data_IF_654878055442
#
_entry.id   IF_654878055442
#
_cell.length_a   1.000
_cell.length_b   1.000
_cell.length_c   1.000
_cell.angle_alpha   90.00
_cell.angle_beta   90.00
_cell.angle_gamma   90.00
#
_symmetry.space_group_name_H-M   'P 1'
#
loop_
_entity.id
_entity.type
_entity.pdbx_description
1 polymer ?
#
# COMPACT_ATOMS: atom_id res chain seq x y z
N UNK A 1 -26.82 -14.47 10.08
CA UNK A 1 -25.93 -14.86 9.02
C UNK A 1 -25.13 -14.48 9.46
N UNK A 2 -23.40 -15.05 9.21
CA UNK A 2 -22.29 -14.28 8.93
C UNK A 2 -21.81 -13.58 8.12
N UNK A 3 -21.71 -12.55 8.66
CA UNK A 3 -21.04 -11.58 7.79
C UNK A 3 -20.09 -11.96 6.50
N UNK A 4 -20.00 -11.89 5.62
CA UNK A 4 -18.53 -12.51 4.59
C UNK A 4 -17.70 -11.72 5.28
N UNK A 5 -16.56 -12.29 5.72
CA UNK A 5 -15.28 -11.90 6.88
C UNK A 5 -15.26 -10.77 5.59
N UNK A 6 -15.20 -9.76 6.67
CA UNK A 6 -14.33 -8.04 5.90
C UNK A 6 -13.21 -8.24 5.71
N UNK A 7 -12.66 -8.57 4.45
CA UNK A 7 -11.25 -8.76 4.23
C UNK A 7 -10.24 -7.76 4.11
N UNK A 8 -11.03 -6.54 3.61
CA UNK A 8 -10.47 -5.30 3.80
C UNK A 8 -10.98 -4.46 4.85
N UNK A 9 -11.11 -4.60 5.69
CA UNK A 9 -11.34 -3.39 7.00
C UNK A 9 -10.36 -2.11 7.01
N UNK A 10 -10.88 -1.31 7.16
CA UNK A 10 -10.66 0.42 7.73
C UNK A 10 -10.43 0.06 9.10
N UNK A 11 -8.52 0.07 9.81
CA UNK A 11 -8.34 -0.32 10.79
C UNK A 11 -8.07 1.30 10.92
N UNK A 12 -7.98 2.10 12.07
CA UNK A 12 -8.04 3.07 13.02
C UNK A 12 -7.12 3.19 14.17
N UNK A 13 -5.48 3.10 14.34
CA UNK A 13 -4.62 3.12 15.69
C UNK A 13 -5.12 4.84 16.03
N UNK A 14 -3.97 5.09 16.96
CA UNK A 14 -3.85 6.42 17.56
C UNK A 14 -3.17 7.26 16.27
N UNK A 15 -1.75 6.67 15.68
CA UNK A 15 -1.03 7.35 15.13
C UNK A 15 -1.47 6.83 13.14
N UNK A 16 -2.32 6.00 13.16
CA UNK A 16 -1.82 4.95 11.69
C UNK A 16 -3.64 4.50 11.34
N UNK A 17 -3.84 5.00 10.31
CA UNK A 17 -4.86 4.28 9.30
C UNK A 17 -4.65 3.51 8.20
N UNK A 18 -5.22 2.24 8.75
CA UNK A 18 -4.92 1.17 7.75
C UNK A 18 -6.20 0.95 6.92
N UNK A 19 -6.11 1.31 5.53
CA UNK A 19 -7.44 1.11 4.52
C UNK A 19 -7.08 0.45 3.47
N UNK A 20 -8.07 -0.32 2.52
CA UNK A 20 -8.00 -0.59 1.10
C UNK A 20 -7.45 0.06 0.35
N UNK A 21 -6.60 -0.21 -0.32
CA UNK A 21 -5.67 0.30 -1.27
C UNK A 21 -6.55 0.76 -2.47
N UNK A 22 -6.04 1.88 -2.67
CA UNK A 22 -7.20 2.40 -3.98
C UNK A 22 -6.21 3.03 -5.19
N UNK A 23 -6.78 2.96 -6.20
CA UNK A 23 -6.50 3.51 -7.46
C UNK A 23 -5.45 4.51 -7.53
N UNK A 24 -5.93 5.81 -6.78
CA UNK A 24 -5.06 7.09 -7.03
C UNK A 24 -3.64 6.98 -5.62
N UNK A 25 -3.90 6.28 -5.10
CA UNK A 25 -2.61 5.91 -4.18
C UNK A 25 -1.58 6.13 -5.24
N UNK A 26 -1.57 5.66 -6.38
CA UNK A 26 -0.37 4.97 -6.74
C UNK A 26 0.37 6.33 -7.08
N UNK A 27 0.74 6.99 -7.74
CA UNK A 27 1.49 8.28 -7.39
C UNK A 27 2.46 8.89 -6.54
N UNK A 28 1.17 8.56 -5.24
CA UNK A 28 2.14 9.17 -3.69
C UNK A 28 3.30 7.46 -3.06
N UNK A 29 1.95 6.44 -3.39
CA UNK A 29 2.94 5.40 -3.34
C UNK A 29 4.09 5.26 -3.62
N UNK A 30 3.66 5.25 -5.18
CA UNK A 30 5.18 5.24 -6.15
C UNK A 30 6.78 6.48 -5.61
N UNK A 31 6.54 7.53 -5.09
CA UNK A 31 7.28 8.64 -4.40
C UNK A 31 7.40 8.15 -3.65
N UNK A 32 7.53 7.22 -2.88
CA UNK A 32 7.85 6.76 -1.45
C UNK A 32 8.33 5.37 -2.10
N UNK A 33 8.31 4.58 -2.97
CA UNK A 33 8.71 3.20 -3.52
C UNK A 33 10.03 3.26 -4.36
N UNK A 34 9.97 4.40 -5.13
CA UNK A 34 11.14 4.55 -6.01
C UNK A 34 12.00 5.27 -5.36
N UNK A 35 12.74 5.37 -4.51
CA UNK A 35 13.67 5.08 -3.42
C UNK A 35 14.56 3.45 -3.55
N UNK A 36 15.37 3.65 -4.25
CA UNK A 36 16.26 2.16 -4.19
C UNK A 36 16.59 1.84 -2.81
N UNK A 37 16.64 2.70 -1.90
CA UNK A 37 17.24 2.41 -0.18
C UNK A 37 16.40 1.73 0.21
N UNK A 38 14.81 1.98 0.30
CA UNK A 38 13.62 0.81 0.61
C UNK A 38 13.60 -0.49 0.37
N UNK A 39 14.56 -0.65 -0.96
CA UNK A 39 14.23 -2.33 -1.12
C UNK A 39 15.59 -3.07 -0.55
N UNK A 40 16.50 -2.47 -0.31
CA UNK A 40 18.13 -3.30 -0.12
C UNK A 40 18.26 -4.62 0.53
N UNK A 41 17.15 -4.30 1.68
CA UNK A 41 16.96 -5.87 2.43
C UNK A 41 15.58 -6.26 2.30
N UNK A 42 14.74 -6.23 0.69
CA UNK A 42 13.86 -6.67 0.49
C UNK A 42 14.29 -7.72 -0.98
N UNK A 43 13.51 -8.84 -0.89
CA UNK A 43 13.63 -9.72 -1.69
C UNK A 43 13.54 -9.30 -3.66
N UNK A 44 12.25 -8.76 -3.17
CA UNK A 44 11.79 -7.51 -4.85
C UNK A 44 12.50 -6.45 -5.51
N UNK A 45 14.18 -6.48 -5.12
CA UNK A 45 14.94 -5.18 -5.22
C UNK A 45 14.64 -4.06 -6.38
N UNK A 46 13.98 -4.79 -7.86
CA UNK A 46 13.61 -4.09 -8.70
C UNK A 46 12.27 -3.15 -8.41
N UNK A 47 11.40 -3.31 -7.17
CA UNK A 47 10.32 -2.66 -7.28
C UNK A 47 10.37 -0.49 -7.14
N UNK A 48 11.64 -0.78 -7.32
CA UNK A 48 11.63 1.19 -7.32
C UNK A 48 11.81 1.15 -8.58
N UNK A 49 11.49 0.56 -9.53
CA UNK A 49 11.01 0.99 -10.85
C UNK A 49 9.77 0.92 -11.01
N UNK A 50 9.51 1.72 -11.94
CA UNK A 50 7.83 1.92 -12.27
C UNK A 50 7.30 0.63 -12.77
N UNK A 51 7.50 0.51 -13.62
CA UNK A 51 6.85 -1.13 -14.62
C UNK A 51 7.18 -1.92 -13.04
N UNK A 52 7.82 -2.28 -12.20
CA UNK A 52 7.96 -3.68 -11.59
C UNK A 52 6.41 -3.33 -10.29
N UNK A 53 6.88 -1.69 -9.56
CA UNK A 53 5.93 -1.57 -8.75
C UNK A 53 4.34 -0.99 -9.80
N UNK A 54 4.36 -0.61 -10.74
CA UNK A 54 2.97 -0.92 -11.37
C UNK A 54 2.62 -2.61 -11.32
N UNK A 55 3.33 -3.47 -11.69
CA UNK A 55 2.49 -4.97 -11.45
C UNK A 55 2.59 -5.46 -10.07
N UNK A 56 3.36 -4.48 -9.31
CA UNK A 56 3.18 -5.14 -7.51
C UNK A 56 1.44 -4.78 -7.17
N UNK A 57 1.37 -3.03 -7.96
CA UNK A 57 0.23 -2.35 -7.30
C UNK A 57 -1.06 -2.64 -8.11
N UNK A 58 -1.39 -3.11 -9.19
CA UNK A 58 -2.22 -3.44 -9.99
C UNK A 58 -2.67 -4.80 -9.31
N UNK A 59 -1.87 -5.75 -9.32
CA UNK A 59 -1.83 -7.01 -8.43
C UNK A 59 -2.51 -7.15 -6.80
N UNK A 60 -2.13 -5.84 -6.25
CA UNK A 60 -3.02 -5.95 -5.27
C UNK A 60 -4.56 -5.09 -4.62
N UNK A 61 -4.88 -4.23 -5.64
CA UNK A 61 -5.98 -3.89 -6.55
C UNK A 61 -6.34 -4.97 -6.95
N UNK A 62 -6.38 -6.06 -7.41
CA UNK A 62 -7.24 -6.74 -8.45
C UNK A 62 -7.52 -8.16 -7.24
N UNK A 63 -6.24 -8.12 -6.34
CA UNK A 63 -6.66 -9.39 -5.35
C UNK A 63 -7.60 -8.70 -4.39
N UNK A 64 -7.76 -7.71 -4.14
CA UNK A 64 -8.79 -7.21 -3.20
C UNK A 64 -8.14 -7.80 -1.64
N UNK A 65 -6.86 -7.49 -1.58
CA UNK A 65 -5.91 -7.50 -0.52
C UNK A 65 -4.78 -6.77 -0.10
N UNK A 66 -4.71 -5.97 -1.04
CA UNK A 66 -4.38 -4.73 -0.84
C UNK A 66 -4.57 -3.73 0.16
N UNK A 67 -3.76 -2.92 1.25
CA UNK A 67 -3.80 -2.09 2.34
C UNK A 67 -3.19 -0.73 1.69
N UNK A 68 -3.43 0.17 2.36
CA UNK A 68 -2.62 1.71 1.84
C UNK A 68 -2.26 1.89 3.85
N UNK A 69 -1.24 2.35 4.31
CA UNK A 69 -1.10 2.93 5.81
C UNK A 69 -1.03 4.28 5.18
N UNK A 70 -1.50 5.26 6.27
CA UNK A 70 -1.33 6.93 6.22
C UNK A 70 -1.41 7.10 7.58
N UNK A 71 -0.63 8.22 7.29
CA UNK A 71 -0.38 9.00 9.04
C UNK A 71 -0.87 9.87 9.35
N UNK A 72 -2.13 9.26 10.34
CA UNK A 72 -3.26 9.83 10.72
C UNK A 72 -3.19 11.77 10.75
N UNK A 73 -1.81 11.73 11.24
CA UNK A 73 -1.62 13.84 11.48
C UNK A 73 -1.64 14.44 10.29
N UNK A 74 -0.89 13.95 9.39
CA UNK A 74 -0.57 14.32 8.65
C UNK A 74 -1.46 14.17 7.00
N UNK A 75 -1.97 13.03 6.98
CA UNK A 75 -3.43 11.97 5.73
C UNK A 75 -1.79 12.12 4.96
N UNK A 76 -0.69 11.89 5.05
CA UNK A 76 -0.34 11.15 4.37
C UNK A 76 -0.08 9.39 4.02
N UNK A 77 0.29 9.14 2.85
CA UNK A 77 0.71 7.68 2.69
C UNK A 77 2.25 7.86 3.38
N UNK A 78 2.32 6.46 4.19
CA UNK A 78 3.43 5.86 4.53
C UNK A 78 4.21 4.62 4.06
N UNK A 79 3.08 3.94 3.49
CA UNK A 79 3.53 2.75 2.70
C UNK A 79 1.91 1.63 2.58
N UNK A 80 2.82 0.54 2.00
CA UNK A 80 1.53 -0.21 1.59
C UNK A 80 1.88 -1.56 1.53
N UNK A 81 0.84 -2.61 1.70
CA UNK A 81 1.16 -4.41 1.76
C UNK A 81 0.05 -4.67 0.85
#
# INVERSE_FOLDING_TARGET
MSDPAILQPTLEGQRIIVRPIRPEDFTELYSLACDPSVWEQHPAQNRHLEPEFRAFFDGALHSGNGFSFVDKVTGLLIGSS
#
